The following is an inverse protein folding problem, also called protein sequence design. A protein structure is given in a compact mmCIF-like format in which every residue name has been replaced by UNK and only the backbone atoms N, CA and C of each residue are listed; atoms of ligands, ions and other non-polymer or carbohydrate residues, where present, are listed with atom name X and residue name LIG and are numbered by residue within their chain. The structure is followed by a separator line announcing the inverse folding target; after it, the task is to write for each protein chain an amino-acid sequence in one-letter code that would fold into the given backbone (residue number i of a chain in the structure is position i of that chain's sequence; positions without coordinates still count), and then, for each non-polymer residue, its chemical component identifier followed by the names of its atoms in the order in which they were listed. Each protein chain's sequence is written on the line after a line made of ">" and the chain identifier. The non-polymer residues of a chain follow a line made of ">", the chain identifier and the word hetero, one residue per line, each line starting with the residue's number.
data_IF_935768887461
#
_entry.id   IF_935768887461
#
_cell.length_a   1.000
_cell.length_b   1.000
_cell.length_c   1.000
_cell.angle_alpha   90.00
_cell.angle_beta   90.00
_cell.angle_gamma   90.00
#
_symmetry.space_group_name_H-M   'P 1'
#
loop_
_entity.id
_entity.type
_entity.pdbx_description
1 polymer ?
#
# COMPACT_ATOMS: atom_id res chain seq x y z
N UNK A 1 7.92 -17.90 -2.14
CA UNK A 1 7.58 -17.20 -2.99
C UNK A 1 6.50 -16.49 -1.90
N UNK A 2 6.51 -14.88 -1.47
CA UNK A 2 5.96 -14.69 -0.56
C UNK A 2 4.73 -13.78 -1.49
N UNK A 3 3.57 -13.89 -1.20
CA UNK A 3 2.63 -12.84 -1.68
C UNK A 3 2.04 -11.74 -0.66
N UNK A 4 2.51 -11.05 -0.88
CA UNK A 4 1.75 -9.52 0.03
C UNK A 4 0.91 -9.16 -0.65
N UNK A 5 -0.15 -8.44 0.11
CA UNK A 5 -0.94 -7.23 -0.91
C UNK A 5 -1.48 -6.08 -0.22
N UNK A 6 -1.90 -5.06 -0.66
CA UNK A 6 -2.31 -3.97 -1.06
C UNK A 6 -3.89 -3.78 -0.39
N UNK A 7 -3.95 -2.66 0.92
CA UNK A 7 -5.42 -2.16 0.63
C UNK A 7 -5.38 -0.70 0.04
N UNK A 8 -6.76 -0.12 -0.46
CA UNK A 8 -6.57 1.13 -1.12
C UNK A 8 -7.69 1.15 -1.49
N UNK A 9 -8.42 2.28 -1.59
CA UNK A 9 -9.37 3.17 -2.39
C UNK A 9 -9.32 3.18 -3.61
N UNK A 10 -9.82 1.97 -4.61
CA UNK A 10 -10.05 2.14 -5.97
C UNK A 10 -10.70 3.63 -7.07
N UNK A 11 -9.63 4.08 -7.30
CA UNK A 11 -9.91 6.03 -7.61
C UNK A 11 -10.15 5.80 -9.20
N UNK A 12 -9.40 5.14 -9.96
CA UNK A 12 -9.42 4.69 -11.23
C UNK A 12 -9.18 3.27 -11.82
N UNK A 13 -9.88 2.95 -13.01
CA UNK A 13 -9.54 1.52 -13.64
C UNK A 13 -9.69 2.17 -15.09
N UNK A 14 -8.74 1.36 -15.69
CA UNK A 14 -8.53 1.28 -17.38
C UNK A 14 -8.41 -0.24 -17.61
N UNK A 15 -8.32 -0.60 -18.81
CA UNK A 15 -8.25 -1.46 -19.93
C UNK A 15 -7.11 -2.71 -19.18
N UNK A 16 -5.89 -1.94 -18.83
CA UNK A 16 -4.78 -2.47 -18.73
C UNK A 16 -4.52 -1.96 -16.84
N UNK A 17 -4.90 -1.40 -16.12
CA UNK A 17 -4.26 -0.65 -14.51
C UNK A 17 -5.38 -0.39 -13.74
N UNK A 18 -5.22 -0.83 -12.52
CA UNK A 18 -5.87 0.00 -11.80
C UNK A 18 -5.16 0.93 -10.76
N UNK A 19 -5.40 2.09 -10.46
CA UNK A 19 -5.41 2.97 -9.49
C UNK A 19 -5.63 2.99 -8.34
N UNK A 20 -4.96 2.75 -6.52
CA UNK A 20 -5.46 2.72 -5.69
C UNK A 20 -4.82 4.04 -4.61
N UNK A 21 -5.92 4.84 -4.02
CA UNK A 21 -5.17 5.59 -3.17
C UNK A 21 -5.12 4.88 -2.05
N UNK A 22 -3.80 5.35 -1.70
CA UNK A 22 -3.36 4.23 -0.14
C UNK A 22 -3.94 5.49 1.33
N UNK A 23 -3.29 7.23 0.64
CA UNK A 23 -3.16 7.78 1.67
C UNK A 23 -3.66 9.08 0.93
N UNK A 24 -4.18 9.96 1.79
CA UNK A 24 -4.68 11.32 0.64
C UNK A 24 -3.43 11.92 0.35
N UNK A 25 -4.31 11.79 -0.89
CA UNK A 25 -2.82 12.13 -2.24
C UNK A 25 -2.20 11.02 -2.96
N UNK A 26 -1.88 10.18 -2.27
CA UNK A 26 -1.11 8.69 -2.80
C UNK A 26 -1.74 8.23 -3.33
N UNK A 27 -1.28 7.99 -4.42
CA UNK A 27 -1.78 7.21 -5.50
C UNK A 27 -0.57 5.97 -5.92
N UNK A 28 -1.10 4.81 -6.06
CA UNK A 28 -0.48 3.83 -6.84
C UNK A 28 -1.14 3.07 -7.78
N UNK A 29 -0.45 2.65 -9.04
CA UNK A 29 -0.85 2.27 -10.13
C UNK A 29 -0.36 0.87 -10.09
N UNK A 30 -1.72 -0.14 -10.36
CA UNK A 30 -0.88 -1.71 -10.53
C UNK A 30 -1.46 -2.14 -12.18
N UNK A 31 -0.64 -3.03 -12.68
CA UNK A 31 -0.98 -3.47 -14.03
C UNK A 31 -2.06 -4.64 -13.42
N UNK A 32 -3.12 -5.23 -14.26
CA UNK A 32 -4.40 -6.13 -14.08
C UNK A 32 -3.72 -7.74 -14.34
N UNK A 33 -2.39 -7.47 -14.47
CA UNK A 33 -1.85 -9.30 -14.48
C UNK A 33 -1.38 -9.14 -13.54
N UNK A 34 -1.05 -8.31 -12.95
CA UNK A 34 -0.13 -8.73 -11.61
C UNK A 34 -0.56 -8.63 -10.58
N UNK A 35 -2.06 -8.30 -10.38
CA UNK A 35 -2.95 -8.88 -9.17
C UNK A 35 -3.55 -10.23 -9.11
N UNK A 36 -2.92 -11.25 -8.14
CA UNK A 36 -2.97 -12.47 -8.09
C UNK A 36 -4.63 -12.92 -7.46
N UNK A 37 -4.66 -11.81 -6.68
CA UNK A 37 -6.35 -11.92 -6.26
C UNK A 37 -6.68 -10.07 -5.85
N UNK A 38 -8.26 -10.24 -5.98
CA UNK A 38 -8.77 -9.28 -5.36
C UNK A 38 -9.73 -9.51 -4.45
N UNK A 39 -9.61 -8.92 -3.30
CA UNK A 39 -10.61 -9.20 -1.83
C UNK A 39 -11.08 -8.03 -1.35
N UNK A 40 -12.54 -8.35 -1.19
CA UNK A 40 -13.50 -7.48 -0.32
C UNK A 40 -13.31 -7.91 0.75
N UNK A 41 -14.25 -6.47 1.27
CA UNK A 41 -14.59 -6.91 3.29
C UNK A 41 -13.51 -6.71 4.47
N UNK A 42 -12.26 -6.06 3.44
CA UNK A 42 -11.24 -5.73 4.80
C UNK A 42 -11.40 -4.44 5.06
N UNK A 43 -12.00 -4.09 6.27
CA UNK A 43 -12.50 -2.87 7.30
C UNK A 43 -11.07 -2.59 6.97
N UNK A 44 -10.45 -1.56 7.11
CA UNK A 44 -8.97 -1.00 7.26
C UNK A 44 -9.25 -1.14 8.68
N UNK A 45 -8.13 -1.40 8.95
CA UNK A 45 -7.54 -1.87 10.08
C UNK A 45 -6.85 -0.93 10.64
N UNK A 46 -6.97 0.21 11.07
CA UNK A 46 -6.48 1.43 12.23
C UNK A 46 -4.91 0.50 12.62
N UNK A 47 -4.19 0.09 11.55
CA UNK A 47 -2.95 0.54 11.64
C UNK A 47 -1.59 1.70 11.91
N UNK A 48 -1.72 2.09 13.06
CA UNK A 48 -0.84 2.97 13.93
C UNK A 48 0.14 3.56 13.16
N UNK A 49 0.36 4.81 12.88
CA UNK A 49 1.05 5.41 12.44
C UNK A 49 2.62 5.00 12.50
N UNK A 50 3.36 4.64 11.31
CA UNK A 50 4.16 4.17 12.05
C UNK A 50 5.18 5.10 12.81
N UNK A 51 5.43 5.03 13.78
CA UNK A 51 6.16 6.14 14.34
C UNK A 51 7.71 6.34 14.08
N UNK A 52 7.92 7.30 13.42
CA UNK A 52 9.38 7.53 13.05
C UNK A 52 10.51 6.71 13.97
N UNK A 53 10.92 5.74 13.62
CA UNK A 53 11.99 5.14 14.04
C UNK A 53 13.26 5.89 13.51
N UNK A 54 13.62 7.13 14.27
CA UNK A 54 15.11 8.10 14.06
C UNK A 54 16.00 7.25 14.60
N UNK A 55 16.84 6.51 13.30
CA UNK A 55 18.25 5.97 13.75
C UNK A 55 19.15 6.92 13.97
N UNK A 56 19.70 7.14 14.95
CA UNK A 56 20.56 8.36 15.44
C UNK A 56 21.73 7.42 15.46
N UNK A 57 22.03 7.01 13.89
CA UNK A 57 23.62 6.54 14.07
C UNK A 57 24.67 7.54 14.50
N UNK A 58 25.36 7.19 14.96
CA UNK A 58 26.74 8.20 15.49
C UNK A 58 26.51 9.00 17.19
N UNK A 59 26.91 7.49 18.06
CA UNK A 59 28.54 8.50 18.91
C UNK A 59 28.92 7.12 20.16
N UNK A 60 30.06 6.73 19.36
CA UNK A 60 30.74 6.47 20.82
C UNK A 60 31.97 5.84 20.80
N UNK A 61 33.05 6.53 20.99
CA UNK A 61 34.59 6.31 21.00
C UNK A 61 35.29 5.19 21.29
#
# INVERSE_FOLDING_TARGET
>A
MTIGGLYGHVVSVDDETVTLEVAPGVQNRYARPAIARVVSGGEPRDVPAAEKVVDEADAKD
#
